data_IF_692573122933
#
_entry.id   IF_692573122933
#
_cell.length_a   1.000
_cell.length_b   1.000
_cell.length_c   1.000
_cell.angle_alpha   90.00
_cell.angle_beta   90.00
_cell.angle_gamma   90.00
#
_symmetry.space_group_name_H-M   'P 1'
#
loop_
_entity.id
_entity.type
_entity.pdbx_description
1 polymer ?
#
# COMPACT_ATOMS: atom_id res chain seq x y z
N UNK A 1 19.80 -22.41 29.39
CA UNK A 1 18.41 -21.63 28.73
C UNK A 1 18.90 -21.18 27.29
N UNK A 2 18.54 -22.19 26.38
CA UNK A 2 19.04 -21.31 24.95
C UNK A 2 18.29 -20.00 25.07
N UNK A 3 19.28 -19.26 24.45
CA UNK A 3 19.42 -17.84 23.92
C UNK A 3 18.37 -17.71 22.91
N UNK A 4 17.12 -17.16 22.80
CA UNK A 4 16.23 -16.68 22.23
C UNK A 4 16.96 -15.89 21.31
N UNK A 5 16.53 -16.57 19.85
CA UNK A 5 17.08 -15.46 18.74
C UNK A 5 16.57 -14.14 18.85
N UNK A 6 17.51 -13.22 18.53
CA UNK A 6 17.52 -11.80 18.77
C UNK A 6 17.52 -10.85 17.47
N UNK A 7 16.66 -10.10 16.91
CA UNK A 7 17.10 -9.51 15.47
C UNK A 7 16.43 -8.08 16.21
N UNK A 8 17.43 -7.36 15.78
CA UNK A 8 17.09 -5.44 16.26
C UNK A 8 15.72 -4.88 14.96
N UNK A 9 15.16 -3.99 15.33
CA UNK A 9 14.39 -3.69 14.41
C UNK A 9 14.90 -2.85 13.31
N UNK A 10 15.92 -1.86 13.49
CA UNK A 10 16.51 -1.73 12.35
C UNK A 10 16.88 -2.86 11.28
N UNK A 11 17.31 -4.18 11.62
CA UNK A 11 17.25 -5.18 10.95
C UNK A 11 15.81 -5.77 10.37
N UNK A 12 14.90 -5.71 11.19
CA UNK A 12 13.36 -6.24 10.90
C UNK A 12 12.89 -4.84 10.32
N UNK A 13 12.98 -3.58 10.09
CA UNK A 13 12.71 -2.55 8.94
C UNK A 13 13.11 -2.82 7.71
N UNK A 14 14.08 -3.39 8.01
CA UNK A 14 15.51 -3.15 6.48
C UNK A 14 14.87 -4.84 5.54
N UNK A 15 14.50 -5.86 6.37
CA UNK A 15 14.02 -6.37 5.88
C UNK A 15 12.11 -6.62 5.33
N UNK A 16 11.70 -5.86 5.93
CA UNK A 16 10.00 -5.65 5.50
C UNK A 16 10.51 -4.78 4.07
N UNK A 17 11.22 -3.85 4.17
CA UNK A 17 11.82 -2.87 3.07
C UNK A 17 12.23 -3.50 1.73
N UNK A 18 13.08 -4.57 2.24
CA UNK A 18 13.43 -5.55 1.29
C UNK A 18 12.34 -6.07 0.59
N UNK A 19 11.55 -6.77 1.05
CA UNK A 19 10.74 -7.50 0.70
C UNK A 19 9.12 -6.60 -0.40
N UNK A 20 9.13 -5.12 0.14
CA UNK A 20 8.52 -4.34 -0.74
C UNK A 20 9.58 -4.22 -1.91
N UNK A 21 10.51 -3.51 -2.00
CA UNK A 21 11.51 -3.07 -2.91
C UNK A 21 11.60 -4.24 -4.09
N UNK A 22 11.85 -5.54 -3.58
CA UNK A 22 12.61 -6.67 -4.75
C UNK A 22 10.84 -7.70 -4.58
N UNK A 23 10.03 -7.48 -3.94
CA UNK A 23 9.00 -8.25 -4.47
C UNK A 23 7.39 -7.78 -4.17
N UNK A 24 7.20 -6.34 -4.06
CA UNK A 24 6.23 -5.86 -3.74
C UNK A 24 5.68 -5.31 -5.07
N UNK A 25 6.80 -4.19 -4.80
CA UNK A 25 6.74 -3.08 -6.06
C UNK A 25 6.95 -3.71 -7.67
N UNK A 26 8.06 -4.83 -7.71
CA UNK A 26 7.97 -5.56 -9.36
C UNK A 26 6.73 -5.66 -9.56
N UNK A 27 6.37 -6.35 -8.77
CA UNK A 27 4.77 -7.28 -9.14
C UNK A 27 4.18 -5.84 -9.01
N UNK A 28 3.28 -4.86 -8.94
CA UNK A 28 3.00 -3.31 -9.08
C UNK A 28 3.16 -3.01 -10.35
N UNK A 29 4.74 -2.95 -10.90
CA UNK A 29 5.02 -2.18 -12.05
C UNK A 29 4.51 -3.33 -13.18
N UNK A 30 4.89 -4.10 -13.01
CA UNK A 30 4.21 -5.23 -14.02
C UNK A 30 2.51 -5.28 -14.34
N UNK A 31 1.83 -4.58 -12.84
CA UNK A 31 0.77 -4.72 -13.20
C UNK A 31 0.00 -3.17 -13.68
N UNK A 32 1.54 -2.27 -14.06
CA UNK A 32 1.30 -1.01 -14.36
C UNK A 32 1.03 0.14 -13.93
N UNK A 33 1.26 -0.25 -12.60
CA UNK A 33 2.02 0.44 -11.62
C UNK A 33 3.19 1.26 -11.66
N UNK A 34 3.32 2.94 -11.63
CA UNK A 34 4.15 3.71 -12.06
C UNK A 34 4.56 4.03 -10.54
N UNK A 35 5.95 4.53 -10.57
CA UNK A 35 6.17 5.80 -9.06
C UNK A 35 5.29 6.85 -9.32
N UNK A 36 4.59 7.54 -8.44
CA UNK A 36 3.92 8.27 -8.21
C UNK A 36 4.33 9.41 -8.86
N UNK A 37 3.67 10.88 -10.06
CA UNK A 37 4.41 11.67 -10.43
C UNK A 37 4.17 12.71 -9.42
N UNK A 38 3.95 12.67 -8.69
CA UNK A 38 3.28 14.11 -7.64
C UNK A 38 4.53 14.31 -6.83
N UNK A 39 4.66 16.46 -6.95
CA UNK A 39 5.67 17.09 -5.86
C UNK A 39 5.79 16.42 -4.69
N UNK A 40 4.78 15.64 -3.90
CA UNK A 40 4.27 15.46 -2.62
C UNK A 40 4.86 14.11 -2.24
N UNK A 41 4.53 13.10 -3.41
CA UNK A 41 5.20 11.92 -3.55
C UNK A 41 6.10 11.50 -2.73
N UNK A 42 6.27 10.30 -2.04
CA UNK A 42 7.10 9.42 -1.37
C UNK A 42 7.56 8.57 -1.67
N UNK A 43 8.66 8.29 -2.44
CA UNK A 43 9.46 7.02 -2.92
C UNK A 43 10.76 6.21 -2.21
N UNK A 44 10.51 6.25 -1.13
CA UNK A 44 12.09 5.80 0.05
C UNK A 44 11.82 6.34 1.47
N UNK A 45 13.19 6.21 1.73
CA UNK A 45 12.92 6.28 3.15
C UNK A 45 12.53 8.30 3.95
N UNK A 46 11.21 7.90 5.00
CA UNK A 46 11.05 9.03 5.02
C UNK A 46 11.99 9.45 6.10
N UNK A 47 12.05 10.52 6.23
CA UNK A 47 12.57 11.44 7.23
C UNK A 47 13.66 10.67 8.63
N UNK A 48 14.73 10.80 8.61
CA UNK A 48 15.72 11.30 9.91
C UNK A 48 15.11 10.51 10.69
N UNK A 49 14.14 11.42 11.47
CA UNK A 49 13.61 11.29 12.72
C UNK A 49 12.11 10.53 12.68
N UNK A 50 11.69 9.66 11.70
CA UNK A 50 10.45 8.97 11.75
C UNK A 50 10.93 7.51 11.54
N UNK A 51 12.14 7.23 10.64
CA UNK A 51 12.67 6.10 10.51
C UNK A 51 11.99 5.05 9.98
N UNK A 52 11.57 5.08 8.67
CA UNK A 52 10.36 4.50 8.21
C UNK A 52 11.00 4.59 6.43
N UNK A 53 9.74 3.48 5.60
CA UNK A 53 9.91 4.28 4.35
C UNK A 53 8.25 4.25 3.81
N UNK A 54 8.27 4.56 2.55
CA UNK A 54 6.82 4.80 2.41
C UNK A 54 7.40 4.88 0.84
N UNK A 55 6.23 4.19 -0.17
CA UNK A 55 6.95 4.11 -1.40
C UNK A 55 4.97 4.55 -2.60
N UNK A 56 5.20 5.13 -2.84
CA UNK A 56 3.74 5.73 -3.50
C UNK A 56 3.54 5.28 -5.06
N UNK A 57 2.83 4.56 -5.63
CA UNK A 57 2.62 4.27 -6.99
C UNK A 57 1.36 4.70 -7.18
N UNK A 58 1.04 4.86 -8.92
CA UNK A 58 0.07 5.43 -9.16
C UNK A 58 -0.73 4.97 -10.57
N UNK A 59 -1.75 4.58 -10.88
CA UNK A 59 -2.11 3.67 -12.14
C UNK A 59 -3.30 4.50 -12.66
N UNK A 60 -3.15 5.17 -13.85
CA UNK A 60 -4.49 6.08 -14.84
C UNK A 60 -4.67 4.47 -15.52
N UNK A 61 -6.14 4.29 -15.47
CA UNK A 61 -6.82 3.24 -16.08
C UNK A 61 -7.36 4.04 -17.59
N UNK A 62 -8.23 3.42 -18.07
CA UNK A 62 -8.90 3.92 -19.59
C UNK A 62 -10.24 4.06 -19.07
N UNK A 63 -10.61 4.01 -18.13
CA UNK A 63 -11.69 4.66 -18.02
C UNK A 63 -12.08 5.94 -16.53
N UNK A 64 -10.49 6.04 -17.03
CA UNK A 64 -9.98 7.42 -16.35
C UNK A 64 -10.04 7.64 -14.52
N UNK A 65 -10.01 6.55 -14.19
CA UNK A 65 -9.81 6.03 -13.07
C UNK A 65 -8.37 5.99 -12.58
N UNK A 66 -7.52 7.04 -11.39
CA UNK A 66 -6.40 7.15 -11.02
C UNK A 66 -6.58 6.79 -9.52
N UNK A 67 -5.80 5.70 -9.64
CA UNK A 67 -5.42 4.16 -8.11
C UNK A 67 -4.58 5.05 -7.98
N UNK A 68 -4.04 4.88 -6.18
CA UNK A 68 -3.24 5.24 -5.85
C UNK A 68 -3.18 3.92 -4.87
N UNK A 69 -1.68 3.82 -4.59
CA UNK A 69 -1.43 2.43 -4.09
C UNK A 69 -0.14 3.24 -3.11
N UNK A 70 -0.33 3.39 -1.66
CA UNK A 70 0.82 3.84 -0.83
C UNK A 70 1.04 2.09 0.21
N UNK A 71 2.68 2.34 -0.12
CA UNK A 71 3.36 1.08 0.86
C UNK A 71 4.04 1.50 1.71
N UNK A 72 3.90 1.59 2.92
CA UNK A 72 4.52 2.06 3.98
C UNK A 72 5.07 1.30 4.88
N UNK A 73 6.49 1.06 5.61
CA UNK A 73 6.88 0.13 6.55
C UNK A 73 7.16 1.01 7.83
N UNK A 74 7.12 1.23 9.12
CA UNK A 74 7.75 1.62 10.58
C UNK A 74 8.30 0.71 10.76
N UNK A 75 9.34 1.97 11.42
CA UNK A 75 10.75 1.07 12.54
C UNK A 75 9.63 1.33 13.70
N UNK A 76 9.63 -0.11 14.80
CA UNK A 76 8.83 -0.59 15.86
C UNK A 76 7.49 -1.44 15.70
N UNK A 77 6.78 -1.00 14.46
CA UNK A 77 5.54 -1.91 14.17
C UNK A 77 6.20 -3.24 13.25
N UNK A 78 5.37 -4.44 13.79
CA UNK A 78 6.26 -5.08 12.84
C UNK A 78 5.08 -5.63 11.40
N UNK A 79 4.11 -4.32 11.01
CA UNK A 79 3.50 -5.05 9.88
C UNK A 79 4.21 -4.17 8.64
N UNK A 80 3.80 -4.49 7.28
CA UNK A 80 3.69 -3.56 6.80
C UNK A 80 2.39 -3.22 6.11
N UNK A 81 2.05 -2.01 6.04
CA UNK A 81 0.88 -1.18 5.76
C UNK A 81 0.50 -1.15 4.06
N UNK A 82 -0.70 -1.74 3.38
CA UNK A 82 -0.40 -1.12 1.79
C UNK A 82 -1.89 -0.66 1.67
N UNK A 83 -1.80 0.78 1.31
CA UNK A 83 -3.42 1.24 1.21
C UNK A 83 -3.55 1.65 -0.26
N UNK A 84 -4.82 1.36 -0.28
CA UNK A 84 -5.42 1.36 -2.36
C UNK A 84 -6.57 2.42 -1.96
N UNK A 85 -6.80 3.33 -3.06
CA UNK A 85 -7.23 4.31 -3.06
C UNK A 85 -7.47 4.76 -4.38
N UNK A 86 -9.05 5.01 -5.41
CA UNK A 86 -8.98 5.39 -6.21
C UNK A 86 -10.34 6.31 -6.56
N UNK A 87 -9.80 7.02 -7.28
CA UNK A 87 -10.08 8.32 -7.63
C UNK A 87 -11.03 8.45 -9.27
N UNK A 88 -12.00 9.34 -9.44
CA UNK A 88 -12.42 9.44 -11.13
C UNK A 88 -12.18 10.95 -11.17
N UNK A 89 -11.10 11.35 -12.11
CA UNK A 89 -11.00 12.42 -12.68
C UNK A 89 -11.77 13.22 -13.89
N UNK A 90 -12.26 14.09 -12.66
CA UNK A 90 -13.53 15.25 -13.80
C UNK A 90 -12.96 15.71 -15.29
N UNK A 91 -11.69 15.22 -15.68
CA UNK A 91 -11.56 15.26 -16.41
C UNK A 91 -10.46 14.50 -17.21
N UNK A 92 -10.21 13.84 -18.42
CA UNK A 92 -9.26 12.56 -19.11
C UNK A 92 -8.00 13.75 -19.18
N UNK A 93 -7.05 12.79 -18.49
CA UNK A 93 -5.96 12.95 -18.52
C UNK A 93 -5.49 11.95 -19.57
N UNK A 94 -4.36 12.24 -20.23
CA UNK A 94 -3.66 11.34 -21.16
C UNK A 94 -3.07 10.64 -20.63
N UNK A 95 -2.19 10.92 -20.00
CA UNK A 95 -0.71 10.36 -19.22
C UNK A 95 -0.79 11.17 -17.50
N UNK A 96 -0.28 9.82 -17.27
CA UNK A 96 0.31 10.38 -15.58
C UNK A 96 1.21 10.97 -15.42
N UNK A 97 2.12 11.28 -16.54
CA UNK A 97 3.32 12.49 -16.52
C UNK A 97 2.33 13.89 -16.55
N UNK A 98 0.99 14.14 -16.83
CA UNK A 98 0.27 15.37 -16.26
C UNK A 98 0.39 15.72 -15.36
N UNK A 99 0.20 14.74 -14.42
CA UNK A 99 0.41 14.97 -13.06
C UNK A 99 1.75 15.54 -12.20
N UNK A 100 2.74 15.41 -13.03
CA UNK A 100 3.94 15.79 -12.54
C UNK A 100 4.67 17.58 -11.29
N UNK A 101 3.12 18.01 -12.20
CA UNK A 101 3.38 19.40 -11.69
C UNK A 101 2.25 19.62 -10.72
N UNK A 102 1.10 18.55 -10.44
CA UNK A 102 0.26 18.65 -9.17
C UNK A 102 0.57 18.68 -8.02
N UNK A 103 0.15 18.86 -6.50
CA UNK A 103 0.85 18.60 -5.46
C UNK A 103 -0.42 17.05 -5.32
N UNK A 104 0.02 16.59 -4.81
CA UNK A 104 -0.90 15.00 -4.67
C UNK A 104 -1.29 15.07 -3.24
N UNK A 105 -1.10 16.26 -1.96
CA UNK A 105 -2.00 16.12 -0.89
C UNK A 105 -3.11 15.49 -0.90
N UNK A 106 -3.94 16.57 -1.65
CA UNK A 106 -5.23 16.70 -1.59
C UNK A 106 -5.91 15.18 -1.26
N UNK A 107 -5.59 14.04 -2.05
CA UNK A 107 -5.38 12.80 -2.37
C UNK A 107 -5.47 12.11 -1.35
N UNK A 108 -4.72 12.17 -0.14
CA UNK A 108 -4.42 11.92 1.39
C UNK A 108 -5.41 12.43 2.55
N UNK A 109 -6.29 13.96 2.19
CA UNK A 109 -6.64 14.50 3.06
C UNK A 109 -8.37 14.60 3.17
N UNK A 110 -9.03 14.42 3.84
CA UNK A 110 -10.54 14.46 3.89
C UNK A 110 -11.01 15.51 3.01
N UNK A 111 -11.91 15.08 2.39
CA UNK A 111 -12.63 13.65 2.43
C UNK A 111 -12.56 12.71 1.41
N UNK A 112 -10.96 12.86 0.59
CA UNK A 112 -10.80 11.86 0.01
C UNK A 112 -10.23 10.32 0.49
N UNK A 113 -9.56 10.86 1.54
CA UNK A 113 -8.93 9.62 2.71
C UNK A 113 -9.94 9.10 3.02
N UNK A 114 -11.14 8.86 2.71
CA UNK A 114 -12.69 8.30 3.75
C UNK A 114 -12.68 7.48 3.02
N UNK A 115 -12.57 6.74 1.95
CA UNK A 115 -12.49 5.95 0.89
C UNK A 115 -11.38 4.93 0.40
N UNK A 116 -10.12 5.64 2.01
CA UNK A 116 -8.71 4.75 1.79
C UNK A 116 -9.23 2.99 2.36
N UNK A 117 -8.65 1.87 1.66
CA UNK A 117 -8.82 0.78 1.87
C UNK A 117 -7.29 0.40 2.16
N UNK A 118 -6.91 -0.47 3.63
CA UNK A 118 -6.16 -1.01 3.68
C UNK A 118 -5.96 -2.33 3.44
N UNK A 119 -5.12 -2.93 2.57
CA UNK A 119 -5.35 -4.70 2.42
C UNK A 119 -4.98 -5.53 3.08
N UNK A 120 -5.80 -6.40 3.46
CA UNK A 120 -6.13 -7.43 4.73
C UNK A 120 -6.27 -6.81 5.53
N UNK A 121 -6.95 -5.73 5.89
CA UNK A 121 -7.42 -5.26 6.99
C UNK A 121 -8.78 -4.70 6.84
N UNK A 122 -9.07 -4.12 5.89
CA UNK A 122 -10.76 -3.33 5.93
C UNK A 122 -10.86 -4.06 4.40
N UNK A 123 -10.80 -4.71 3.86
CA UNK A 123 -10.85 -5.66 2.58
C UNK A 123 -11.84 -6.71 2.98
N UNK A 124 -12.01 -7.10 3.93
CA UNK A 124 -12.54 -8.17 4.39
C UNK A 124 -14.41 -8.31 4.64
N UNK A 125 -14.80 -9.14 3.94
CA UNK A 125 -16.50 -9.13 4.34
C UNK A 125 -16.86 -10.08 6.10
N UNK A 126 -17.52 -9.22 6.75
CA UNK A 126 -18.05 -10.43 7.82
C UNK A 126 -17.47 -10.09 9.36
N UNK A 127 -18.41 -10.77 10.08
CA UNK A 127 -17.43 -10.09 11.80
C UNK A 127 -16.24 -10.15 12.17
N UNK A 128 -15.94 -9.03 12.01
CA UNK A 128 -14.31 -8.55 12.83
C UNK A 128 -13.80 -9.90 13.47
N UNK A 129 -13.99 -10.82 14.16
CA UNK A 129 -13.25 -11.49 14.87
C UNK A 129 -12.58 -12.74 13.63
N UNK A 130 -14.00 -13.27 13.11
CA UNK A 130 -13.09 -14.08 12.11
C UNK A 130 -11.55 -13.54 10.92
N UNK A 131 -11.70 -12.60 10.46
CA UNK A 131 -10.49 -12.28 9.60
C UNK A 131 -9.46 -12.03 10.65
N UNK A 132 -9.24 -11.22 11.93
CA UNK A 132 -8.42 -11.18 12.76
C UNK A 132 -7.76 -12.71 13.00
N UNK A 133 -8.73 -13.33 13.28
CA UNK A 133 -7.95 -14.73 14.28
C UNK A 133 -7.22 -15.27 12.93
N UNK A 134 -8.17 -15.77 11.54
CA UNK A 134 -7.72 -16.91 10.85
C UNK A 134 -7.11 -16.15 9.51
N UNK A 135 -7.22 -15.02 8.96
CA UNK A 135 -6.57 -14.41 7.93
C UNK A 135 -5.13 -14.12 8.18
N UNK A 136 -4.71 -13.74 6.66
CA UNK A 136 -3.05 -13.64 6.57
C UNK A 136 -3.24 -12.05 6.82
N UNK A 137 -2.03 -11.79 7.29
CA UNK A 137 -1.59 -10.40 7.31
C UNK A 137 -0.34 -10.22 6.81
N UNK A 138 -0.12 -8.90 6.27
CA UNK A 138 1.13 -8.62 5.96
C UNK A 138 2.30 -8.29 7.62
N UNK A 139 2.05 -9.34 7.89
CA UNK A 139 3.44 -9.22 9.03
C UNK A 139 4.39 -10.54 9.45
N UNK A 140 5.74 -9.96 10.13
CA UNK A 140 6.42 -11.16 10.66
C UNK A 140 5.86 -11.88 11.95
N UNK A 141 5.37 -13.22 11.33
CA UNK A 141 5.02 -14.09 12.90
C UNK A 141 5.87 -14.17 13.43
N UNK A 142 5.41 -14.91 14.69
CA UNK A 142 6.49 -15.08 15.67
C UNK A 142 7.83 -15.94 15.45
N UNK A 143 8.83 -16.14 15.76
CA UNK A 143 9.97 -16.90 15.53
C UNK A 143 10.72 -16.90 16.85
N UNK A 144 11.69 -18.04 17.04
CA UNK A 144 12.26 -18.41 18.35
C UNK A 144 13.70 -18.62 17.84
N UNK A 145 13.97 -19.18 16.65
CA UNK A 145 15.38 -19.43 16.24
C UNK A 145 15.01 -18.64 14.69
N UNK A 146 16.58 -18.68 14.37
CA UNK A 146 16.69 -17.71 13.27
C UNK A 146 16.61 -18.25 11.90
N UNK A 147 16.43 -19.72 11.64
CA UNK A 147 15.59 -20.64 10.81
C UNK A 147 13.93 -20.31 11.06
N UNK A 148 13.50 -20.10 12.18
CA UNK A 148 11.73 -20.03 12.13
C UNK A 148 11.84 -18.92 11.67
N UNK A 149 12.47 -17.58 11.93
CA UNK A 149 12.43 -16.31 11.48
C UNK A 149 12.51 -16.25 9.91
N UNK A 150 13.44 -16.90 9.13
CA UNK A 150 13.51 -17.16 7.74
C UNK A 150 12.54 -17.14 6.75
N UNK A 151 11.37 -18.37 7.32
CA UNK A 151 10.68 -18.87 7.32
C UNK A 151 9.59 -18.06 7.36
N UNK A 152 9.26 -17.23 8.40
CA UNK A 152 8.24 -16.34 8.56
C UNK A 152 8.58 -15.05 7.26
N UNK A 153 9.85 -14.79 7.27
CA UNK A 153 9.83 -13.66 6.08
C UNK A 153 9.61 -14.09 4.90
N UNK A 154 10.28 -15.53 4.85
CA UNK A 154 9.54 -16.29 3.04
C UNK A 154 7.98 -15.99 2.87
N UNK A 155 7.32 -16.35 4.16
CA UNK A 155 5.94 -16.15 4.14
C UNK A 155 5.51 -14.80 3.72
N UNK A 156 5.66 -13.64 4.58
CA UNK A 156 5.80 -12.63 4.42
C UNK A 156 5.95 -12.36 2.83
N UNK A 157 7.46 -12.49 2.58
CA UNK A 157 7.44 -12.13 0.93
C UNK A 157 6.60 -12.72 -0.12
N UNK A 158 6.33 -14.01 0.09
CA UNK A 158 5.27 -14.87 -0.63
C UNK A 158 3.65 -14.02 -0.96
N UNK A 159 3.41 -13.86 0.76
CA UNK A 159 2.06 -13.44 0.40
C UNK A 159 2.40 -11.76 -0.61
N UNK A 160 3.12 -11.35 -0.04
CA UNK A 160 2.84 -9.44 -0.66
C UNK A 160 3.46 -9.82 -1.88
N UNK A 161 4.11 -10.29 -2.24
CA UNK A 161 4.48 -11.26 -3.95
C UNK A 161 3.17 -11.20 -4.91
N UNK A 162 2.71 -12.56 -3.97
CA UNK A 162 1.14 -13.12 -4.52
C UNK A 162 -0.29 -11.89 -4.68
N UNK A 163 0.03 -11.30 -3.86
CA UNK A 163 -0.75 -10.28 -3.61
C UNK A 163 -0.44 -9.31 -4.72
N UNK A 164 0.38 -8.76 -4.77
CA UNK A 164 0.71 -7.52 -5.51
C UNK A 164 0.68 -7.62 -7.30
N UNK A 165 0.81 -9.32 -7.49
CA UNK A 165 0.72 -9.85 -8.57
C UNK A 165 -0.76 -9.87 -9.01
N UNK A 166 -1.74 -10.10 -7.94
CA UNK A 166 -3.23 -10.29 -7.87
C UNK A 166 -3.83 -8.67 -7.56
N UNK A 167 -3.59 -7.65 -7.44
CA UNK A 167 -3.76 -5.88 -7.14
C UNK A 167 -4.70 -6.71 -7.96
N UNK A 168 -5.39 -6.61 -8.93
CA UNK A 168 -7.44 -6.45 -9.57
C UNK A 168 -7.95 -7.16 -9.12
N UNK A 169 -7.48 -7.70 -7.78
CA UNK A 169 -8.57 -8.57 -6.48
C UNK A 169 -9.45 -7.76 -5.77
N UNK A 170 -8.29 -6.48 -5.59
CA UNK A 170 -8.16 -6.08 -4.76
C UNK A 170 -9.28 -4.49 -4.78
N UNK A 171 -8.47 -4.07 -6.21
CA UNK A 171 -9.23 -3.31 -6.80
C UNK A 171 -10.72 -3.69 -7.00
N UNK A 172 -11.18 -4.43 -7.53
CA UNK A 172 -12.46 -5.09 -7.56
C UNK A 172 -13.13 -4.75 -6.01
N UNK A 173 -12.23 -5.29 -5.11
CA UNK A 173 -12.76 -5.32 -3.86
C UNK A 173 -13.19 -4.00 -3.47
N UNK A 174 -12.19 -2.93 -3.58
CA UNK A 174 -12.32 -1.49 -3.38
C UNK A 174 -13.74 -1.27 -3.57
N UNK A 175 -13.79 -1.42 -4.83
CA UNK A 175 -14.99 -1.29 -6.08
C UNK A 175 -16.66 -1.64 -5.22
N UNK A 176 -16.47 -3.08 -4.83
CA UNK A 176 -17.73 -3.37 -3.71
C UNK A 176 -17.74 -2.86 -2.38
N UNK A 177 -16.56 -1.67 -1.93
CA UNK A 177 -16.82 -1.14 -0.77
C UNK A 177 -17.00 0.18 -0.51
N UNK A 178 -16.93 0.93 -1.96
CA UNK A 178 -16.46 2.00 -1.98
C UNK A 178 -16.41 2.76 -3.64
N UNK A 179 -17.29 3.74 -3.77
CA UNK A 179 -17.36 4.57 -4.80
C UNK A 179 -15.96 5.62 -4.83
N UNK A 180 -15.22 5.80 -6.12
CA UNK A 180 -14.51 6.86 -6.50
C UNK A 180 -14.77 8.13 -6.41
N UNK A 181 -14.29 8.79 -5.48
CA UNK A 181 -14.70 10.48 -5.59
C UNK A 181 -14.54 11.18 -6.78
N UNK A 182 -14.79 12.23 -7.51
CA UNK A 182 -14.43 12.77 -8.63
C UNK A 182 -13.57 13.88 -8.28
N UNK A 183 -12.67 14.39 -9.13
CA UNK A 183 -11.52 15.03 -8.26
C UNK A 183 -11.22 15.96 -9.67
N UNK A 184 -10.10 17.12 -9.15
CA UNK A 184 -9.65 17.09 -10.16
C UNK A 184 -8.13 16.44 -10.21
N UNK A 185 -7.29 17.20 -10.88
CA UNK A 185 -5.67 16.54 -11.03
C UNK A 185 -5.32 17.12 -9.74
N UNK A 186 -5.31 18.05 -9.06
CA UNK A 186 -4.78 18.22 -7.98
C UNK A 186 -5.68 17.73 -6.42
N UNK A 187 -6.52 16.82 -6.79
CA UNK A 187 -7.49 16.29 -5.91
C UNK A 187 -8.48 17.03 -5.06
N UNK A 188 -8.67 18.16 -5.82
CA UNK A 188 -9.79 18.65 -4.89
C UNK A 188 -10.99 18.26 -5.69
N UNK A 189 -12.16 17.51 -4.43
CA UNK A 189 -13.73 17.34 -4.71
C UNK A 189 -14.05 18.08 -5.58
N UNK A 190 -14.58 17.37 -6.74
CA UNK A 190 -15.38 18.17 -7.69
C UNK A 190 -16.83 18.31 -7.57
N UNK A 191 -17.12 16.51 -7.28
CA UNK A 191 -18.32 15.84 -6.55
C UNK A 191 -18.13 14.91 -5.91
N UNK A 192 -19.04 15.06 -4.83
CA UNK A 192 -18.99 13.60 -3.85
C UNK A 192 -19.58 12.39 -4.06
N UNK A 193 -19.76 11.74 -3.98
CA UNK A 193 -20.35 10.33 -4.68
C UNK A 193 -20.90 9.97 -2.65
N UNK A 194 -22.17 10.80 -2.69
CA UNK A 194 -22.90 10.06 -1.40
C UNK A 194 -22.93 8.34 -1.66
#
# INVERSE_FOLDING_TARGET
>A
MKDNFKITEKELLTARNTILKEYGIPELEENGYIKSPFKTSWFGEYDSNIRGYCYELCKLTNENHLHIITLTVFRGEKRIKIDLNIFELNEKINSISDLKECDGINFKMPPNDSTTMQLRSDDYKGPPLFYMLFLPEYKIGTYKTQSSFEKQLNKLRDLVKKDMANIDFFVKRWHEIHKPNVTDKEGNVVKKVQ
#
